data_IF_676818640438
#
_entry.id   IF_676818640438
#
_cell.length_a   1.000
_cell.length_b   1.000
_cell.length_c   1.000
_cell.angle_alpha   90.00
_cell.angle_beta   90.00
_cell.angle_gamma   90.00
#
_symmetry.space_group_name_H-M   'P 1'
#
loop_
_entity.id
_entity.type
_entity.pdbx_description
1 polymer ?
#
# COMPACT_ATOMS: atom_id res chain seq x y z
N UNK A 1 -44.03 -55.99 -23.09
CA UNK A 1 -44.04 -55.37 -24.55
C UNK A 1 -44.00 -54.24 -25.23
N UNK A 2 -43.02 -54.21 -26.42
CA UNK A 2 -42.38 -53.12 -26.90
C UNK A 2 -40.68 -53.24 -26.65
N UNK A 3 -39.97 -53.62 -27.20
CA UNK A 3 -38.58 -53.84 -28.22
C UNK A 3 -38.24 -51.97 -29.04
N UNK A 4 -37.32 -51.76 -28.25
CA UNK A 4 -36.75 -50.33 -28.92
C UNK A 4 -34.83 -50.59 -29.24
N UNK A 5 -34.33 -50.47 -30.59
CA UNK A 5 -33.24 -51.43 -30.57
C UNK A 5 -32.33 -50.54 -30.32
N UNK A 6 -31.10 -51.35 -30.58
CA UNK A 6 -29.46 -51.17 -30.21
C UNK A 6 -29.42 -50.29 -32.15
N UNK A 7 -28.81 -49.17 -31.72
CA UNK A 7 -28.29 -48.63 -33.32
C UNK A 7 -26.34 -49.37 -32.46
N UNK A 8 -25.99 -49.80 -32.73
CA UNK A 8 -24.28 -49.94 -33.02
C UNK A 8 -24.22 -49.27 -34.21
N UNK A 9 -23.81 -47.75 -33.68
CA UNK A 9 -22.82 -46.79 -34.38
C UNK A 9 -21.49 -47.57 -34.57
N UNK A 10 -20.81 -47.78 -35.83
CA UNK A 10 -19.80 -48.29 -36.12
C UNK A 10 -19.03 -47.32 -36.08
N UNK A 11 -17.79 -46.96 -34.78
CA UNK A 11 -16.89 -45.87 -35.01
C UNK A 11 -15.70 -46.25 -35.92
N UNK A 12 -15.86 -45.15 -36.95
CA UNK A 12 -14.98 -45.04 -37.84
C UNK A 12 -14.04 -44.43 -37.13
N UNK A 13 -12.63 -45.27 -36.64
CA UNK A 13 -11.37 -44.66 -35.92
C UNK A 13 -10.77 -44.38 -37.12
N UNK A 14 -10.84 -43.10 -37.51
CA UNK A 14 -10.10 -42.27 -38.14
C UNK A 14 -8.55 -42.54 -37.74
N UNK A 15 -7.15 -42.31 -38.72
CA UNK A 15 -6.27 -42.31 -38.35
C UNK A 15 -6.07 -41.07 -37.37
N UNK A 16 -4.88 -41.06 -36.17
CA UNK A 16 -4.59 -39.98 -35.79
C UNK A 16 -3.61 -39.16 -36.09
N UNK A 17 -3.87 -38.78 -37.55
CA UNK A 17 -2.89 -38.08 -37.74
C UNK A 17 -2.10 -36.98 -36.72
N UNK A 18 -0.87 -37.60 -36.28
CA UNK A 18 0.50 -36.61 -35.91
C UNK A 18 0.78 -35.53 -36.21
N UNK A 19 -0.31 -34.66 -36.38
CA UNK A 19 0.11 -33.15 -37.08
C UNK A 19 1.73 -32.89 -36.13
N UNK A 20 2.33 -32.16 -36.77
CA UNK A 20 3.91 -31.79 -35.23
C UNK A 20 2.82 -30.09 -34.53
N UNK A 21 3.25 -30.56 -33.34
CA UNK A 21 2.92 -29.94 -32.36
C UNK A 21 3.12 -28.33 -32.68
N UNK A 22 2.73 -27.44 -32.85
CA UNK A 22 2.93 -26.42 -33.42
C UNK A 22 3.25 -25.39 -32.31
N UNK A 23 4.93 -25.26 -32.65
CA UNK A 23 6.02 -24.39 -32.17
C UNK A 23 5.56 -23.17 -31.63
N UNK A 24 4.71 -22.49 -32.41
CA UNK A 24 4.07 -21.22 -32.46
C UNK A 24 3.13 -20.64 -31.02
N UNK A 25 3.27 -21.86 -30.27
CA UNK A 25 2.05 -21.78 -28.73
C UNK A 25 3.45 -21.86 -27.34
N UNK A 26 4.50 -21.89 -27.64
CA UNK A 26 5.93 -22.03 -27.07
C UNK A 26 5.84 -20.24 -26.79
N UNK A 27 6.13 -19.84 -28.06
CA UNK A 27 6.99 -18.49 -27.85
C UNK A 27 5.40 -17.75 -27.52
N UNK A 28 4.73 -18.31 -27.84
CA UNK A 28 3.33 -17.48 -27.69
C UNK A 28 3.08 -17.25 -26.15
N UNK A 29 3.46 -18.46 -25.44
CA UNK A 29 3.31 -18.59 -23.53
C UNK A 29 4.13 -17.72 -23.44
N UNK A 30 5.51 -17.89 -23.41
CA UNK A 30 6.49 -17.09 -23.25
C UNK A 30 6.02 -15.83 -22.93
N UNK A 31 5.71 -15.24 -24.09
CA UNK A 31 5.23 -13.56 -24.37
C UNK A 31 4.26 -13.54 -23.52
N UNK A 32 3.23 -14.07 -22.84
CA UNK A 32 2.04 -13.97 -22.06
C UNK A 32 2.70 -13.93 -20.42
N UNK A 33 3.57 -14.65 -20.04
CA UNK A 33 4.14 -14.77 -18.90
C UNK A 33 4.84 -13.72 -18.54
N UNK A 34 5.65 -13.34 -19.74
CA UNK A 34 6.99 -12.13 -19.48
C UNK A 34 5.80 -10.44 -19.35
N UNK A 35 4.46 -10.27 -19.89
CA UNK A 35 3.57 -9.77 -19.40
C UNK A 35 3.13 -9.63 -18.38
N UNK A 36 2.73 -10.97 -17.63
CA UNK A 36 1.90 -10.96 -16.07
C UNK A 36 3.00 -10.37 -15.34
N UNK A 37 4.51 -10.80 -15.60
CA UNK A 37 5.86 -10.60 -14.85
C UNK A 37 5.84 -9.36 -14.73
N UNK A 38 5.95 -8.30 -15.68
CA UNK A 38 6.01 -6.92 -16.05
C UNK A 38 5.12 -6.33 -15.15
N UNK A 39 3.95 -6.63 -15.46
CA UNK A 39 2.77 -6.13 -14.54
C UNK A 39 2.51 -6.01 -13.18
N UNK A 40 3.20 -7.36 -12.75
CA UNK A 40 3.64 -7.47 -11.16
C UNK A 40 4.53 -6.18 -10.90
N UNK A 41 5.35 -6.64 -11.06
CA UNK A 41 6.87 -5.31 -11.06
C UNK A 41 6.32 -4.00 -10.76
N UNK A 42 5.30 -3.54 -12.05
CA UNK A 42 4.39 -2.83 -12.13
C UNK A 42 3.75 -2.20 -10.81
N UNK A 43 2.78 -3.10 -10.59
CA UNK A 43 1.94 -3.35 -9.17
C UNK A 43 3.01 -2.75 -7.71
N UNK A 44 4.16 -3.60 -8.12
CA UNK A 44 4.42 -3.26 -6.62
C UNK A 44 5.33 -1.50 -6.95
N UNK A 45 5.74 -1.37 -8.17
CA UNK A 45 6.35 -0.29 -8.17
C UNK A 45 5.12 1.23 -7.77
N UNK A 46 3.75 0.85 -8.40
CA UNK A 46 2.74 1.72 -7.92
C UNK A 46 2.30 1.77 -5.86
N UNK A 47 3.37 0.62 -5.65
CA UNK A 47 2.62 0.53 -4.15
C UNK A 47 3.90 1.20 -3.23
N UNK A 48 4.51 1.21 -4.01
CA UNK A 48 6.16 1.60 -3.44
C UNK A 48 5.99 3.45 -4.05
N UNK A 49 5.60 3.86 -4.85
CA UNK A 49 4.93 5.37 -4.84
C UNK A 49 4.63 5.94 -4.40
N UNK A 50 3.13 5.04 -4.33
CA UNK A 50 1.59 5.74 -3.68
C UNK A 50 2.13 5.58 -1.75
N UNK A 51 3.08 4.99 -1.19
CA UNK A 51 3.57 5.01 0.19
C UNK A 51 4.47 6.40 -0.23
N UNK A 52 5.14 6.33 -0.95
CA UNK A 52 6.55 7.99 -0.86
C UNK A 52 5.54 9.22 -0.94
N UNK A 53 4.33 9.26 -1.83
CA UNK A 53 4.00 10.51 -2.25
C UNK A 53 3.28 10.35 -0.76
N UNK A 54 2.49 9.45 -0.13
CA UNK A 54 1.77 9.57 1.18
C UNK A 54 2.65 10.58 1.99
N UNK A 55 3.89 9.75 2.28
CA UNK A 55 4.81 10.30 3.25
C UNK A 55 5.18 11.49 3.51
N UNK A 56 5.66 12.12 1.77
CA UNK A 56 6.09 13.28 0.95
C UNK A 56 4.86 14.75 1.84
N UNK A 57 3.58 13.82 1.54
CA UNK A 57 2.52 15.05 1.85
C UNK A 57 2.18 14.86 3.25
N UNK A 58 2.50 13.79 3.68
CA UNK A 58 2.16 13.88 5.76
C UNK A 58 3.20 14.83 6.18
N UNK A 59 4.96 14.82 5.41
CA UNK A 59 5.82 15.98 5.94
C UNK A 59 5.88 17.46 5.75
N UNK A 60 4.98 17.54 4.55
CA UNK A 60 4.50 19.00 3.88
C UNK A 60 3.55 19.41 4.76
N UNK A 61 2.04 18.42 4.74
CA UNK A 61 1.06 18.48 6.13
C UNK A 61 1.41 18.79 7.71
N UNK A 62 3.20 17.96 8.35
CA UNK A 62 3.23 18.59 9.58
C UNK A 62 3.90 19.99 9.55
N UNK A 63 4.95 19.91 8.71
CA UNK A 63 5.46 21.08 8.35
C UNK A 63 4.62 22.61 8.57
N UNK A 64 3.33 22.40 8.13
CA UNK A 64 2.06 23.42 8.28
C UNK A 64 1.31 23.58 9.12
N UNK A 65 0.58 22.40 9.74
CA UNK A 65 0.85 22.57 11.14
C UNK A 65 1.30 22.43 12.53
N UNK A 66 2.49 22.38 12.19
CA UNK A 66 3.53 22.93 13.62
C UNK A 66 3.63 24.17 13.54
N UNK A 67 3.65 24.87 12.30
CA UNK A 67 3.90 26.44 11.91
C UNK A 67 2.45 27.14 12.56
N UNK A 68 1.53 26.83 12.06
CA UNK A 68 0.41 27.40 12.48
C UNK A 68 0.17 26.72 13.92
N UNK A 69 0.46 25.82 14.55
CA UNK A 69 0.02 25.80 16.12
C UNK A 69 0.94 26.52 16.59
N UNK A 70 2.37 26.54 16.46
CA UNK A 70 3.22 27.61 17.00
C UNK A 70 2.81 28.99 16.85
N UNK A 71 1.98 29.36 16.23
CA UNK A 71 1.62 30.83 16.25
C UNK A 71 0.29 30.75 16.82
N UNK A 72 -0.49 29.76 16.69
CA UNK A 72 -1.51 30.17 17.32
C UNK A 72 -1.64 29.83 19.04
N UNK A 73 -0.66 28.96 19.70
CA UNK A 73 0.15 29.12 21.02
C UNK A 73 0.46 30.37 21.16
N UNK A 74 1.48 30.58 20.49
CA UNK A 74 1.96 32.38 20.98
C UNK A 74 0.95 33.46 21.08
N UNK A 75 0.03 33.16 20.06
CA UNK A 75 -1.31 33.96 20.03
C UNK A 75 -1.77 34.36 21.13
N UNK A 76 -1.94 33.50 21.75
CA UNK A 76 -2.91 32.65 22.62
C UNK A 76 -2.05 32.90 24.68
N UNK A 77 -0.75 32.76 24.52
CA UNK A 77 -0.16 33.19 25.70
C UNK A 77 0.10 34.71 25.93
N UNK A 78 -0.05 35.52 24.87
CA UNK A 78 -0.01 36.99 24.84
C UNK A 78 -0.98 37.78 25.95
N UNK A 79 -0.04 38.80 27.08
CA UNK A 79 -1.10 38.91 28.40
C UNK A 79 -2.09 39.97 27.95
N UNK A 80 -1.54 40.92 26.84
CA UNK A 80 -2.82 41.73 26.44
C UNK A 80 -3.54 41.57 25.88
N UNK A 81 -3.61 40.17 24.96
CA UNK A 81 -4.94 39.81 24.55
C UNK A 81 -5.88 39.31 25.39
N UNK A 82 -5.38 39.03 26.68
CA UNK A 82 -6.17 38.43 28.49
C UNK A 82 -6.38 39.67 28.76
N UNK A 83 -7.62 40.59 28.06
CA UNK A 83 -8.51 41.10 28.66
C UNK A 83 -9.45 41.12 29.53
N UNK A 84 -8.27 40.86 31.39
CA UNK A 84 -9.54 41.78 32.37
C UNK A 84 -9.70 40.22 33.41
N UNK A 85 -9.41 38.82 32.91
CA UNK A 85 -9.70 37.92 33.76
C UNK A 85 -8.99 36.85 34.07
N UNK A 86 -9.10 36.09 34.93
CA UNK A 86 -8.69 34.87 35.01
C UNK A 86 -8.38 33.81 34.36
N UNK A 87 -7.60 32.93 33.86
CA UNK A 87 -8.11 32.26 32.55
C UNK A 87 -8.42 31.03 33.54
N UNK A 88 -9.72 30.83 32.69
CA UNK A 88 -10.72 30.30 33.61
C UNK A 88 -10.59 28.53 32.83
N UNK A 89 -11.07 27.78 33.77
CA UNK A 89 -11.20 26.15 33.81
C UNK A 89 -11.26 25.71 32.32
N UNK A 90 -12.04 26.59 31.52
CA UNK A 90 -12.33 26.16 29.94
C UNK A 90 -11.13 26.51 28.93
N UNK A 91 -10.15 27.70 29.50
CA UNK A 91 -8.94 28.09 29.08
C UNK A 91 -8.20 26.36 28.98
N UNK A 92 -7.58 26.19 30.34
CA UNK A 92 -7.08 24.93 30.13
C UNK A 92 -7.07 23.71 29.81
N UNK A 93 -8.63 23.12 29.81
CA UNK A 93 -9.56 22.47 29.31
C UNK A 93 -9.12 21.87 27.44
N UNK A 94 -9.44 23.33 27.03
CA UNK A 94 -9.34 23.60 25.61
C UNK A 94 -8.20 23.69 24.93
N UNK A 95 -7.07 24.34 26.40
CA UNK A 95 -5.40 24.00 25.70
C UNK A 95 -5.17 22.25 25.48
N UNK A 96 -5.51 21.74 26.78
CA UNK A 96 -5.15 20.56 26.89
C UNK A 96 -5.41 19.47 25.95
N UNK A 97 -6.80 19.65 25.71
CA UNK A 97 -7.43 19.06 24.37
C UNK A 97 -6.49 19.02 23.11
N UNK A 98 -6.54 20.52 23.08
CA UNK A 98 -5.35 20.57 21.77
C UNK A 98 -4.19 20.27 21.73
N UNK A 99 -3.63 19.93 22.93
CA UNK A 99 -2.45 19.40 22.90
C UNK A 99 -2.05 18.01 22.93
N UNK A 100 -3.16 17.39 23.41
CA UNK A 100 -3.76 16.10 23.15
C UNK A 100 -4.04 15.48 21.84
N UNK A 101 -4.29 16.35 21.03
CA UNK A 101 -4.85 16.06 19.89
C UNK A 101 -3.45 15.90 19.14
N UNK A 102 -2.55 17.23 19.13
CA UNK A 102 -1.32 17.22 18.50
C UNK A 102 -0.28 16.15 18.90
N UNK A 103 -0.59 15.82 19.65
CA UNK A 103 0.65 14.44 20.55
C UNK A 103 0.11 13.04 19.65
N UNK A 104 -1.43 12.76 19.57
CA UNK A 104 -2.23 11.82 18.78
C UNK A 104 -1.49 12.02 17.34
N UNK A 105 -2.15 13.30 16.64
CA UNK A 105 -1.32 13.70 15.13
C UNK A 105 -0.18 13.44 14.91
N UNK A 106 1.08 13.61 16.07
CA UNK A 106 2.21 13.27 15.78
C UNK A 106 2.69 11.56 15.78
N UNK A 107 2.31 11.51 16.90
CA UNK A 107 1.97 9.40 17.07
C UNK A 107 1.36 9.02 15.75
N UNK A 108 0.69 9.50 15.18
CA UNK A 108 0.21 8.63 14.00
C UNK A 108 0.70 9.22 12.70
N UNK A 109 1.90 10.16 12.90
CA UNK A 109 2.84 10.50 11.55
C UNK A 109 4.10 9.66 12.06
N UNK A 110 4.55 9.50 13.17
CA UNK A 110 5.89 8.75 13.50
C UNK A 110 5.36 6.97 13.02
N UNK A 111 4.07 6.50 13.10
CA UNK A 111 3.75 5.52 12.88
C UNK A 111 3.70 4.96 11.52
N UNK A 112 3.29 6.18 10.74
CA UNK A 112 3.60 6.17 9.52
C UNK A 112 4.79 6.14 8.71
N UNK A 113 5.81 6.89 9.27
CA UNK A 113 7.14 7.23 8.70
C UNK A 113 8.00 6.40 9.34
N UNK A 114 7.80 5.58 10.07
CA UNK A 114 8.80 4.37 10.94
C UNK A 114 8.77 2.97 10.12
N UNK A 115 10.10 3.19 9.50
CA UNK A 115 10.23 1.90 8.35
C UNK A 115 9.89 0.83 8.46
N UNK A 116 9.79 0.11 10.36
CA UNK A 116 9.32 -0.96 10.44
C UNK A 116 7.93 -1.46 10.17
N UNK A 117 6.94 -0.22 10.53
CA UNK A 117 5.58 -0.30 10.53
C UNK A 117 5.04 -0.47 8.81
N UNK A 118 5.66 0.10 8.44
CA UNK A 118 5.36 0.32 6.39
C UNK A 118 6.20 -0.49 5.25
N UNK A 119 7.26 -1.48 6.14
CA UNK A 119 7.90 -2.14 5.13
C UNK A 119 7.07 -2.74 4.30
N UNK A 120 7.32 -2.50 2.96
CA UNK A 120 7.06 -3.40 1.79
C UNK A 120 7.86 -4.69 1.68
N UNK A 121 7.09 -5.69 0.64
CA UNK A 121 8.29 -6.41 0.10
C UNK A 121 8.33 -6.03 -0.89
N UNK A 122 9.57 -6.35 -1.51
CA UNK A 122 10.02 -5.41 -3.19
C UNK A 122 10.20 -6.99 -4.08
N UNK A 123 10.13 -6.69 -5.39
CA UNK A 123 10.66 -7.65 -6.39
C UNK A 123 11.39 -8.49 -5.99
N UNK A 124 11.43 -9.09 -6.44
CA UNK A 124 12.31 -10.95 -6.12
C UNK A 124 13.53 -10.36 -6.63
N UNK A 125 14.44 -10.44 -5.56
CA UNK A 125 16.10 -9.92 -5.49
C UNK A 125 16.46 -11.05 -6.72
N UNK A 126 17.53 -10.58 -7.44
CA UNK A 126 18.62 -11.32 -8.00
C UNK A 126 18.92 -12.74 -7.15
N UNK A 127 19.47 -12.37 -5.55
CA UNK A 127 19.66 -13.82 -5.46
C UNK A 127 18.84 -14.67 -5.50
N UNK A 128 17.35 -14.04 -4.76
CA UNK A 128 16.04 -15.28 -4.89
C UNK A 128 16.09 -15.70 -5.94
N UNK A 129 16.22 -14.88 -6.88
CA UNK A 129 15.82 -15.58 -8.89
C UNK A 129 16.88 -16.68 -8.61
N UNK A 130 18.57 -16.03 -8.90
CA UNK A 130 19.61 -17.22 -8.96
C UNK A 130 19.66 -18.50 -7.84
N UNK A 131 19.10 -18.36 -6.65
CA UNK A 131 18.93 -19.28 -5.77
C UNK A 131 17.65 -20.46 -6.05
N UNK A 132 17.15 -19.96 -7.04
CA UNK A 132 16.00 -20.80 -7.02
C UNK A 132 15.62 -20.97 -8.37
N UNK A 133 15.87 -20.31 -9.06
CA UNK A 133 16.30 -21.37 -10.38
C UNK A 133 17.67 -21.43 -11.17
N UNK A 134 19.01 -21.04 -11.05
CA UNK A 134 19.82 -20.96 -11.43
C UNK A 134 20.73 -21.86 -11.03
N UNK A 135 20.95 -21.93 -9.17
CA UNK A 135 21.82 -23.12 -8.51
C UNK A 135 21.38 -23.98 -7.99
N UNK A 136 19.93 -23.97 -8.45
CA UNK A 136 19.01 -25.56 -7.99
C UNK A 136 19.53 -26.85 -8.66
N UNK A 137 19.95 -27.35 -7.73
CA UNK A 137 20.55 -28.87 -8.28
C UNK A 137 19.57 -29.62 -8.70
N UNK A 138 18.36 -29.47 -8.52
CA UNK A 138 17.26 -30.34 -9.16
C UNK A 138 16.73 -29.30 -10.97
N UNK A 139 16.85 -30.14 -11.81
CA UNK A 139 16.68 -30.13 -13.43
C UNK A 139 16.97 -28.57 -13.65
N UNK A 140 17.62 -27.76 -14.39
CA UNK A 140 17.65 -26.62 -15.21
C UNK A 140 16.35 -26.22 -15.74
N UNK A 141 16.19 -25.08 -15.57
CA UNK A 141 14.79 -24.19 -16.31
C UNK A 141 14.39 -24.78 -17.96
N UNK A 142 13.79 -25.31 -18.12
CA UNK A 142 14.20 -25.96 -19.48
C UNK A 142 13.32 -24.82 -20.50
N UNK A 143 12.64 -24.13 -19.76
CA UNK A 143 11.80 -23.51 -20.78
C UNK A 143 12.01 -21.70 -19.79
N UNK A 144 12.07 -20.84 -20.53
CA UNK A 144 12.05 -19.49 -19.98
C UNK A 144 10.58 -18.73 -19.70
N UNK A 145 9.56 -19.21 -20.06
CA UNK A 145 8.23 -18.75 -19.59
C UNK A 145 8.21 -19.82 -18.06
N UNK A 146 7.85 -20.19 -18.07
CA UNK A 146 8.01 -21.29 -16.51
C UNK A 146 8.79 -20.05 -15.23
N UNK A 147 10.28 -19.78 -15.49
CA UNK A 147 10.87 -18.68 -15.05
C UNK A 147 9.83 -17.35 -14.84
N UNK A 148 9.52 -16.85 -16.12
CA UNK A 148 8.54 -15.99 -15.73
C UNK A 148 7.10 -15.63 -15.05
N UNK A 149 6.93 -17.31 -15.29
CA UNK A 149 5.52 -17.33 -14.07
C UNK A 149 5.55 -17.98 -12.88
N UNK A 150 6.88 -18.32 -12.49
CA UNK A 150 7.23 -18.60 -10.97
C UNK A 150 7.52 -16.84 -10.66
N UNK A 151 8.22 -16.18 -11.40
CA UNK A 151 8.65 -14.82 -10.75
C UNK A 151 7.12 -14.27 -10.70
N UNK A 152 6.65 -14.02 -11.47
CA UNK A 152 4.97 -13.10 -11.55
C UNK A 152 3.95 -13.50 -10.65
N UNK A 153 3.95 -15.08 -10.14
CA UNK A 153 3.19 -15.34 -8.92
C UNK A 153 3.99 -14.70 -7.59
N UNK A 154 5.46 -15.49 -7.70
CA UNK A 154 6.07 -13.97 -6.07
C UNK A 154 5.80 -13.10 -6.15
N UNK A 155 5.91 -12.33 -7.22
CA UNK A 155 5.84 -10.80 -7.20
C UNK A 155 4.13 -10.58 -6.46
N UNK A 156 3.09 -11.33 -7.32
CA UNK A 156 1.85 -10.89 -6.79
C UNK A 156 1.24 -11.76 -5.34
N UNK A 157 2.13 -12.88 -4.68
CA UNK A 157 2.49 -12.74 -3.59
C UNK A 157 2.74 -11.50 -2.91
N UNK A 158 3.72 -11.26 -3.02
CA UNK A 158 4.40 -9.92 -2.42
C UNK A 158 3.49 -8.95 -2.35
N UNK A 159 2.49 -8.65 -3.46
CA UNK A 159 1.33 -7.16 -3.67
C UNK A 159 0.69 -7.47 -2.41
N UNK A 160 0.19 -8.69 -2.47
CA UNK A 160 -0.82 -8.97 -1.55
C UNK A 160 -0.48 -9.11 -0.35
N UNK A 161 0.26 -9.33 0.12
CA UNK A 161 1.30 -9.20 1.70
C UNK A 161 1.11 -7.76 1.78
N UNK A 162 1.16 -7.01 0.70
CA UNK A 162 1.80 -5.28 1.01
C UNK A 162 0.40 -4.56 1.16
N UNK A 163 -0.56 -4.95 0.76
CA UNK A 163 -2.08 -4.67 0.56
C UNK A 163 -2.37 -4.23 2.11
N UNK A 164 -2.28 -4.99 3.17
CA UNK A 164 -2.91 -4.76 4.59
C UNK A 164 -1.81 -3.75 5.23
N UNK A 165 -0.86 -3.87 4.66
CA UNK A 165 0.51 -2.45 4.79
C UNK A 165 0.26 -1.20 4.48
N UNK A 166 -0.57 -0.96 3.10
CA UNK A 166 -0.81 0.01 2.50
C UNK A 166 -2.26 0.67 3.11
N UNK A 167 -3.07 -0.70 3.62
CA UNK A 167 -4.42 0.07 4.27
C UNK A 167 -3.95 0.14 5.64
N UNK A 168 -3.34 0.33 6.39
CA UNK A 168 -2.77 0.96 7.40
C UNK A 168 -2.01 2.23 7.29
N UNK A 169 -0.94 2.60 6.29
CA UNK A 169 -0.27 3.41 5.87
C UNK A 169 -1.61 4.69 6.09
N UNK A 170 -2.85 4.29 4.42
CA UNK A 170 -3.81 5.50 3.95
C UNK A 170 -4.67 5.56 5.23
N UNK A 171 -4.53 4.60 6.85
CA UNK A 171 -5.52 4.86 7.88
C UNK A 171 -4.54 6.12 8.70
N UNK A 172 -3.46 5.77 9.17
CA UNK A 172 -2.39 6.41 9.47
C UNK A 172 -2.37 7.91 9.29
N UNK A 173 -2.55 8.05 7.73
CA UNK A 173 -2.14 9.11 7.08
C UNK A 173 -3.48 9.88 7.41
N UNK A 174 -4.78 9.09 7.14
CA UNK A 174 -6.21 9.65 7.26
C UNK A 174 -6.25 10.22 8.53
N UNK A 175 -5.99 9.32 9.37
CA UNK A 175 -5.99 9.75 10.78
C UNK A 175 -5.08 10.98 11.05
N UNK A 176 -3.68 10.86 10.99
CA UNK A 176 -2.92 12.49 10.97
C UNK A 176 -3.65 13.41 10.54
N UNK A 177 -3.98 13.71 9.48
CA UNK A 177 -5.12 14.29 8.85
C UNK A 177 -5.89 15.48 9.69
N UNK A 178 -7.22 14.20 9.74
CA UNK A 178 -8.06 14.64 10.67
C UNK A 178 -8.03 15.12 12.09
N UNK A 179 -7.13 14.24 12.61
CA UNK A 179 -6.65 14.90 14.32
C UNK A 179 -6.05 16.24 14.04
N UNK A 180 -5.21 16.27 13.23
CA UNK A 180 -4.20 17.66 12.85
C UNK A 180 -5.50 18.49 12.80
N UNK A 181 -6.37 18.49 12.09
CA UNK A 181 -7.11 19.85 11.50
C UNK A 181 -8.11 19.99 12.87
N UNK A 182 -8.74 19.16 13.76
CA UNK A 182 -9.58 19.29 14.78
C UNK A 182 -8.41 19.86 15.62
N UNK A 183 -7.10 19.64 15.74
CA UNK A 183 -6.08 20.53 17.09
C UNK A 183 -6.49 21.58 17.01
N UNK A 184 -5.98 21.87 15.11
CA UNK A 184 -5.98 23.48 14.73
C UNK A 184 -7.40 23.88 15.03
N UNK A 185 -8.41 23.55 14.62
CA UNK A 185 -9.35 24.36 14.50
C UNK A 185 -9.69 24.40 16.50
N UNK A 186 -9.22 23.44 17.34
CA UNK A 186 -9.77 23.87 19.00
C UNK A 186 -8.63 25.10 19.35
N UNK A 187 -7.18 25.31 18.91
CA UNK A 187 -6.38 26.08 18.92
C UNK A 187 -6.69 27.56 18.23
N UNK A 188 -7.38 27.86 17.01
CA UNK A 188 -8.52 28.77 16.64
C UNK A 188 -9.15 29.34 17.56
N UNK A 189 -10.18 28.09 18.21
CA UNK A 189 -10.82 28.18 19.27
C UNK A 189 -10.56 29.04 20.40
N UNK A 190 -9.84 28.73 21.08
CA UNK A 190 -8.79 29.06 22.05
C UNK A 190 -8.83 30.57 21.89
N UNK A 191 -7.62 31.20 20.49
CA UNK A 191 -7.43 32.38 20.24
C UNK A 191 -8.67 33.21 20.45
N UNK A 192 -9.13 32.55 19.48
CA UNK A 192 -10.34 33.63 19.10
C UNK A 192 -11.72 33.76 20.51
N UNK A 193 -11.98 32.73 21.33
CA UNK A 193 -12.19 33.19 22.47
C UNK A 193 -11.56 33.52 23.66
N UNK A 194 -10.38 33.63 23.84
CA UNK A 194 -10.07 34.33 24.66
C UNK A 194 -8.96 34.98 24.30
N UNK A 195 -9.26 35.57 23.15
CA UNK A 195 -8.59 37.34 22.81
C UNK A 195 -8.90 38.67 22.54
#
# INVERSE_FOLDING_TARGET
MSIEKTQAGSEETLPRQGGPKPARTAEAQDSMYKVAFDESVRALEDQTDELSNIRQRLVGYLAFVGSATAFLVGSSINPQVSAGGHRSAWFYGLATTGTSLMVLSVGLAICLLWPRLTKLSTTASAKVIIDSNIDRKLSPVQNVGELYRDLALYNDDAVDANDPVMGRARRFYFGAVVVGALQLCAWVALVWLWA
#
